data_IF_334353274723
#
_entry.id   IF_334353274723
#
_cell.length_a   1.000
_cell.length_b   1.000
_cell.length_c   1.000
_cell.angle_alpha   90.00
_cell.angle_beta   90.00
_cell.angle_gamma   90.00
#
_symmetry.space_group_name_H-M   'P 1'
#
loop_
_entity.id
_entity.type
_entity.pdbx_description
1 polymer ?
#
# COMPACT_ATOMS: atom_id res chain seq x y z
N UNK A 1 1.54 -14.56 20.08
CA UNK A 1 2.84 -13.74 19.49
C UNK A 1 2.05 -12.73 18.70
N UNK A 2 2.84 -11.24 19.31
CA UNK A 2 2.60 -10.34 18.46
C UNK A 2 2.47 -11.20 16.70
N UNK A 3 2.14 -9.77 15.69
CA UNK A 3 2.06 -10.25 14.59
C UNK A 3 3.25 -9.41 13.72
N UNK A 4 4.12 -9.87 12.86
CA UNK A 4 5.49 -8.80 12.71
C UNK A 4 5.30 -8.37 11.06
N UNK A 5 5.57 -6.71 10.88
CA UNK A 5 5.47 -6.38 9.84
C UNK A 5 6.73 -6.46 9.12
N UNK A 6 6.84 -6.52 7.93
CA UNK A 6 8.26 -6.85 7.23
C UNK A 6 8.56 -5.58 6.76
N UNK A 7 9.32 -4.67 6.08
CA UNK A 7 10.33 -3.45 6.16
C UNK A 7 11.36 -3.82 5.28
N UNK A 8 11.24 -4.17 3.73
CA UNK A 8 12.21 -4.12 3.28
C UNK A 8 13.35 -2.91 2.99
N UNK A 9 14.34 -3.52 3.48
CA UNK A 9 15.44 -2.73 3.84
C UNK A 9 16.97 -2.79 2.65
N UNK A 10 17.06 -1.42 2.23
CA UNK A 10 18.41 -1.31 1.25
C UNK A 10 19.31 -0.11 1.80
N UNK A 11 20.48 -0.29 1.67
CA UNK A 11 21.45 1.14 2.09
C UNK A 11 21.01 2.33 1.45
N UNK A 12 20.07 2.91 1.18
CA UNK A 12 19.54 3.91 0.39
C UNK A 12 18.93 5.22 1.13
N UNK A 13 18.56 5.85 0.93
CA UNK A 13 17.42 7.16 1.41
C UNK A 13 16.03 6.41 1.23
N UNK A 14 16.11 5.56 0.48
CA UNK A 14 14.64 5.13 -0.11
C UNK A 14 14.18 4.09 1.32
N UNK A 15 15.31 3.29 1.39
CA UNK A 15 15.27 2.50 2.46
C UNK A 15 15.00 3.09 3.94
N UNK A 16 15.79 4.52 4.17
CA UNK A 16 15.17 4.72 5.29
C UNK A 16 13.65 5.57 5.16
N UNK A 17 13.27 5.76 4.24
CA UNK A 17 11.70 6.20 4.09
C UNK A 17 10.91 4.89 4.11
N UNK A 18 11.36 3.66 4.04
CA UNK A 18 10.52 2.58 3.94
C UNK A 18 10.51 2.59 5.61
N UNK A 19 12.16 2.17 6.31
CA UNK A 19 12.11 2.38 7.66
C UNK A 19 10.68 3.47 8.39
N UNK A 20 10.94 4.44 8.28
CA UNK A 20 10.29 5.32 8.68
C UNK A 20 8.68 5.30 8.34
N UNK A 21 8.24 4.77 7.77
CA UNK A 21 6.81 4.94 7.30
C UNK A 21 6.48 3.01 8.08
N UNK A 22 7.03 2.31 7.82
CA UNK A 22 7.10 0.58 9.06
C UNK A 22 7.38 1.23 10.09
N UNK A 23 8.27 1.88 10.91
CA UNK A 23 7.54 2.04 12.17
C UNK A 23 6.31 3.11 12.58
N UNK A 24 6.24 3.70 11.84
CA UNK A 24 4.83 4.61 12.08
C UNK A 24 3.68 3.34 12.08
N UNK A 25 3.51 2.67 11.04
CA UNK A 25 3.03 1.73 10.73
C UNK A 25 3.07 0.78 11.86
N UNK A 26 3.94 0.03 12.30
CA UNK A 26 4.30 -0.94 13.25
C UNK A 26 3.56 -0.79 14.89
N UNK A 27 4.20 0.97 14.58
CA UNK A 27 3.66 1.40 16.08
C UNK A 27 2.12 1.64 16.75
N UNK A 28 1.32 1.75 14.84
CA UNK A 28 -0.31 2.11 14.77
C UNK A 28 -0.99 1.27 15.00
N UNK A 29 -0.14 0.40 14.58
CA UNK A 29 -0.82 -1.26 14.50
C UNK A 29 -0.91 -2.04 15.54
N UNK A 30 0.14 -1.78 16.16
CA UNK A 30 1.06 -2.72 17.08
C UNK A 30 1.54 -4.07 16.91
N UNK A 31 2.16 -3.68 15.80
CA UNK A 31 2.46 -4.42 15.04
C UNK A 31 4.64 -4.77 15.69
N UNK A 32 5.26 -5.94 14.97
CA UNK A 32 6.54 -5.56 15.96
C UNK A 32 7.07 -5.67 14.16
N UNK A 33 8.20 -4.57 14.05
CA UNK A 33 9.23 -4.33 12.90
C UNK A 33 10.26 -5.71 12.66
N UNK A 34 10.26 -5.96 11.72
CA UNK A 34 10.89 -6.53 11.00
C UNK A 34 11.67 -6.49 9.91
N UNK A 35 13.43 -5.74 10.07
CA UNK A 35 13.84 -5.22 9.24
C UNK A 35 14.10 -6.31 8.23
N UNK A 36 13.89 -6.10 7.17
CA UNK A 36 14.60 -7.34 6.33
C UNK A 36 15.48 -6.62 5.30
N UNK A 37 16.60 -7.44 5.06
CA UNK A 37 17.64 -7.28 4.37
C UNK A 37 17.83 -7.77 2.73
N UNK A 38 17.93 -7.93 1.70
CA UNK A 38 17.58 -9.02 0.79
C UNK A 38 18.82 -8.96 0.35
N UNK A 39 19.78 -10.01 0.18
CA UNK A 39 21.07 -9.82 -0.57
C UNK A 39 20.90 -11.07 -1.49
N UNK A 40 20.68 -10.44 -3.25
CA UNK A 40 20.32 -10.86 -4.49
C UNK A 40 21.39 -12.17 -4.82
N UNK A 41 21.53 -13.14 -5.09
CA UNK A 41 22.31 -13.85 -6.25
C UNK A 41 22.36 -14.63 -7.17
N UNK A 42 22.60 -14.89 -8.17
CA UNK A 42 22.28 -15.80 -9.06
C UNK A 42 21.66 -17.46 -8.67
N UNK A 43 21.14 -17.60 -9.15
CA UNK A 43 20.56 -19.15 -8.92
C UNK A 43 21.53 -20.49 -8.86
N UNK A 44 22.83 -20.00 -9.55
CA UNK A 44 23.57 -20.96 -9.41
C UNK A 44 24.48 -20.66 -8.49
N UNK A 45 24.82 -19.85 -7.74
CA UNK A 45 25.84 -19.58 -6.95
C UNK A 45 24.86 -19.91 -5.14
N UNK A 46 23.92 -19.95 -5.62
CA UNK A 46 23.11 -19.82 -4.16
C UNK A 46 23.07 -21.31 -3.29
N UNK A 47 23.82 -22.86 -4.42
CA UNK A 47 24.07 -23.64 -3.66
C UNK A 47 25.61 -24.03 -3.62
N UNK A 48 26.51 -23.08 -3.46
CA UNK A 48 27.59 -22.76 -2.89
C UNK A 48 28.47 -22.51 -1.37
N UNK A 49 28.35 -23.99 -0.29
CA UNK A 49 28.46 -23.94 1.28
C UNK A 49 29.84 -23.20 1.03
N UNK A 50 29.45 -21.76 1.96
CA UNK A 50 29.86 -20.95 2.57
C UNK A 50 29.96 -19.50 1.94
N UNK A 51 29.68 -19.52 0.95
CA UNK A 51 29.41 -17.85 -0.07
C UNK A 51 27.98 -17.52 1.00
N UNK A 52 27.44 -18.35 0.93
CA UNK A 52 25.64 -17.74 1.61
C UNK A 52 26.19 -17.42 3.38
N UNK A 53 27.18 -18.14 4.22
CA UNK A 53 27.17 -18.06 5.27
C UNK A 53 28.21 -16.46 5.53
N UNK A 54 29.04 -16.14 4.87
CA UNK A 54 29.72 -15.04 4.41
C UNK A 54 28.99 -13.91 4.16
N UNK A 55 27.80 -13.67 2.76
CA UNK A 55 27.10 -13.33 2.83
C UNK A 55 26.37 -12.78 3.75
N UNK A 56 25.43 -13.58 4.43
CA UNK A 56 24.44 -12.81 5.81
C UNK A 56 25.46 -12.51 7.02
N UNK A 57 26.69 -12.62 7.11
CA UNK A 57 27.80 -12.29 7.83
C UNK A 57 28.08 -10.84 8.04
N UNK A 58 28.23 -10.34 6.30
CA UNK A 58 28.28 -9.10 5.66
C UNK A 58 27.17 -8.35 5.83
N UNK A 59 25.98 -8.86 5.39
CA UNK A 59 24.52 -8.20 5.46
C UNK A 59 24.21 -8.26 7.01
N UNK A 60 24.65 -9.15 8.17
CA UNK A 60 24.24 -8.53 9.55
C UNK A 60 24.91 -7.66 10.09
N UNK A 61 26.44 -7.27 9.61
CA UNK A 61 27.23 -6.12 9.66
C UNK A 61 26.63 -5.03 9.40
N UNK A 62 25.84 -5.04 8.01
CA UNK A 62 25.02 -3.67 7.71
C UNK A 62 23.63 -3.64 8.13
N UNK A 63 23.07 -4.83 8.83
CA UNK A 63 21.55 -4.22 10.01
C UNK A 63 22.20 -3.54 11.56
N UNK A 64 23.35 -4.23 11.52
CA UNK A 64 23.58 -3.75 12.84
C UNK A 64 24.12 -2.29 12.71
N UNK A 65 24.71 -1.67 11.54
CA UNK A 65 24.60 -0.19 11.28
C UNK A 65 22.79 0.81 11.29
N UNK A 66 21.99 -0.26 10.69
CA UNK A 66 20.80 0.17 11.16
C UNK A 66 20.54 0.30 12.42
N UNK A 67 20.43 -0.36 13.49
CA UNK A 67 20.23 -0.12 14.95
C UNK A 67 20.89 0.93 15.42
N UNK A 68 21.98 1.50 15.05
CA UNK A 68 22.59 2.68 15.30
C UNK A 68 21.98 3.73 14.63
N UNK A 69 21.14 3.44 13.54
CA UNK A 69 20.67 4.87 13.24
C UNK A 69 18.96 5.16 13.24
N UNK A 70 18.60 4.10 13.61
CA UNK A 70 17.20 3.61 13.83
C UNK A 70 16.55 3.38 15.46
N UNK A 71 17.95 3.38 16.26
CA UNK A 71 18.27 2.84 17.92
C UNK A 71 16.77 3.37 18.55
N UNK A 72 16.15 3.82 18.30
CA UNK A 72 14.76 4.38 19.22
C UNK A 72 13.78 3.06 18.42
N UNK A 73 13.83 2.50 17.34
CA UNK A 73 12.98 1.35 16.71
C UNK A 73 13.29 0.14 17.46
N UNK A 74 12.58 -0.44 18.43
CA UNK A 74 12.78 -1.86 18.80
C UNK A 74 12.29 -3.35 17.43
N UNK A 75 13.14 -3.03 16.69
CA UNK A 75 13.37 -3.70 15.37
C UNK A 75 13.56 -5.07 15.52
N UNK A 76 13.30 -6.32 14.83
CA UNK A 76 13.92 -7.65 14.84
C UNK A 76 14.62 -7.53 13.04
N UNK A 77 15.66 -7.69 13.48
CA UNK A 77 16.38 -7.65 12.11
C UNK A 77 16.71 -8.73 11.21
N UNK A 78 16.54 -9.23 9.73
CA UNK A 78 16.37 -10.46 9.55
C UNK A 78 17.57 -10.64 7.56
N UNK A 79 18.71 -11.15 8.02
CA UNK A 79 19.49 -11.08 6.33
C UNK A 79 19.04 -12.26 5.35
N UNK A 80 18.41 -11.95 4.56
CA UNK A 80 17.51 -12.62 3.50
C UNK A 80 18.36 -12.89 2.35
N UNK A 81 19.02 -14.73 2.02
CA UNK A 81 19.55 -14.63 0.73
C UNK A 81 18.68 -15.55 -0.31
N UNK A 82 18.71 -15.32 -1.77
CA UNK A 82 17.77 -14.97 -2.84
C UNK A 82 17.62 -14.60 -3.95
N UNK A 83 17.19 -15.80 -5.31
CA UNK A 83 17.13 -14.76 -6.39
C UNK A 83 17.56 -13.71 -6.44
N UNK A 84 16.68 -13.30 -5.85
CA UNK A 84 15.61 -12.11 -5.73
C UNK A 84 14.97 -11.32 -4.42
N UNK A 85 15.19 -9.89 -4.40
CA UNK A 85 14.43 -9.44 -3.37
C UNK A 85 13.23 -9.17 -2.90
N UNK A 86 12.40 -9.26 -4.24
CA UNK A 86 11.03 -9.23 -3.45
C UNK A 86 10.18 -11.00 -3.95
N UNK A 87 11.77 -11.92 -4.03
CA UNK A 87 10.98 -13.12 -3.51
C UNK A 87 11.04 -13.37 -2.41
N UNK A 88 12.17 -12.71 -1.45
CA UNK A 88 12.86 -13.02 -0.65
C UNK A 88 11.74 -12.39 0.72
N UNK A 89 11.25 -10.93 -0.09
CA UNK A 89 10.42 -10.28 0.56
C UNK A 89 9.28 -11.11 0.88
N UNK A 90 8.54 -12.04 -0.53
CA UNK A 90 7.37 -12.90 -0.26
C UNK A 90 7.54 -13.78 0.81
N UNK A 91 8.51 -14.65 0.12
CA UNK A 91 8.62 -16.04 1.84
C UNK A 91 8.91 -15.41 2.53
N UNK A 92 8.99 -14.93 3.04
CA UNK A 92 9.50 -14.24 4.44
C UNK A 92 7.95 -13.73 4.91
N UNK A 93 6.72 -13.11 4.10
CA UNK A 93 5.73 -12.73 4.59
C UNK A 93 4.65 -14.23 4.82
N UNK A 94 5.02 -14.94 3.72
CA UNK A 94 4.27 -16.32 3.73
C UNK A 94 4.95 -17.01 5.18
N UNK A 95 5.86 -17.10 5.23
CA UNK A 95 6.72 -17.91 6.71
C UNK A 95 6.55 -17.45 7.87
N UNK A 96 5.87 -16.27 7.93
CA UNK A 96 5.65 -15.47 9.57
C UNK A 96 4.42 -15.16 9.50
N UNK A 97 3.42 -14.99 8.47
CA UNK A 97 2.15 -14.53 8.04
C UNK A 97 2.07 -13.11 8.21
N UNK A 98 3.25 -12.24 7.95
CA UNK A 98 2.83 -11.18 8.16
C UNK A 98 1.53 -10.49 7.27
N UNK A 99 1.40 -9.38 7.95
CA UNK A 99 0.22 -8.81 7.27
C UNK A 99 0.58 -7.66 6.36
N UNK A 100 1.69 -7.20 6.46
CA UNK A 100 2.19 -5.86 5.69
C UNK A 100 3.57 -6.23 5.52
N UNK A 101 4.06 -5.76 3.96
CA UNK A 101 5.14 -5.46 3.62
C UNK A 101 5.20 -3.97 3.57
N UNK A 102 6.00 -3.37 3.91
CA UNK A 102 7.10 -2.30 3.59
C UNK A 102 8.09 -2.04 2.78
N UNK A 103 8.09 -1.30 1.82
CA UNK A 103 9.34 -0.80 0.70
C UNK A 103 9.48 0.60 0.39
N UNK A 104 10.05 0.77 0.16
CA UNK A 104 10.98 2.16 -0.50
C UNK A 104 10.33 2.39 -1.96
N UNK A 105 10.32 3.42 -2.44
CA UNK A 105 10.05 4.42 -3.65
C UNK A 105 11.23 3.89 -4.41
N UNK A 106 11.39 4.73 -5.87
CA UNK A 106 13.10 4.65 -6.10
C UNK A 106 13.35 5.73 -5.81
N UNK A 107 14.75 6.01 -6.21
CA UNK A 107 15.51 7.37 -5.97
C UNK A 107 15.10 8.35 -7.08
N UNK A 108 14.44 8.08 -8.21
CA UNK A 108 14.02 8.55 -9.22
C UNK A 108 12.71 9.78 -8.94
N UNK A 109 12.99 11.11 -9.19
CA UNK A 109 11.44 11.73 -9.30
C UNK A 109 11.40 12.50 -7.90
N UNK A 110 10.74 13.49 -7.75
CA UNK A 110 10.79 14.44 -6.50
C UNK A 110 10.77 13.97 -5.23
N UNK A 111 10.75 14.90 -4.51
CA UNK A 111 10.55 15.12 -3.10
C UNK A 111 9.21 14.57 -3.17
N UNK A 112 8.68 13.62 -2.04
CA UNK A 112 7.14 13.74 -1.96
C UNK A 112 6.70 11.79 -2.74
N UNK A 113 6.98 12.30 -3.94
CA UNK A 113 6.56 11.36 -4.77
C UNK A 113 7.07 9.70 -4.88
N UNK A 114 5.68 8.80 -4.93
CA UNK A 114 5.91 7.65 -5.17
C UNK A 114 6.34 6.68 -6.24
N UNK A 115 7.13 6.29 -6.78
CA UNK A 115 7.42 6.02 -7.89
C UNK A 115 8.11 4.34 -7.11
N UNK A 116 6.93 3.37 -7.60
CA UNK A 116 7.83 1.72 -7.27
C UNK A 116 9.03 1.50 -8.04
N UNK A 117 10.03 0.77 -7.09
CA UNK A 117 10.95 0.33 -8.04
C UNK A 117 10.81 -1.54 -8.62
N UNK A 118 11.36 -1.92 -9.08
CA UNK A 118 11.35 -3.36 -9.31
C UNK A 118 10.91 -4.30 -8.47
N UNK A 119 11.22 -3.92 -6.81
CA UNK A 119 11.54 -4.53 -5.98
C UNK A 119 9.37 -4.59 -5.55
N UNK A 120 9.21 -3.60 -5.77
CA UNK A 120 7.88 -2.70 -5.30
C UNK A 120 7.09 -2.72 -6.33
N UNK A 121 7.25 -3.23 -7.64
CA UNK A 121 6.33 -3.66 -8.74
C UNK A 121 5.80 -5.10 -8.57
N UNK A 122 7.15 -5.84 -8.09
CA UNK A 122 6.84 -7.11 -8.14
C UNK A 122 5.57 -7.61 -7.15
N UNK A 123 6.36 -7.08 -5.97
CA UNK A 123 5.41 -7.59 -4.73
C UNK A 123 3.85 -6.76 -5.03
N UNK A 124 3.79 -5.46 -5.49
CA UNK A 124 2.26 -5.04 -5.54
C UNK A 124 1.39 -6.01 -6.89
N UNK A 125 2.32 -6.91 -7.84
CA UNK A 125 1.92 -7.99 -8.36
C UNK A 125 1.34 -9.55 -8.06
N UNK A 126 1.97 -10.01 -6.61
CA UNK A 126 2.31 -10.72 -6.08
C UNK A 126 1.75 -11.01 -4.37
N UNK A 127 2.15 -9.81 -3.73
CA UNK A 127 2.17 -10.14 -2.47
C UNK A 127 0.92 -10.70 -1.70
N UNK A 128 1.37 -11.54 -0.62
CA UNK A 128 0.14 -12.34 0.03
C UNK A 128 -0.83 -11.79 1.13
N UNK A 129 0.09 -10.31 1.13
CA UNK A 129 -0.62 -9.10 2.17
C UNK A 129 -0.39 -8.15 1.61
N UNK A 130 -1.05 -6.97 2.60
CA UNK A 130 -0.85 -5.64 1.59
C UNK A 130 0.65 -5.23 2.01
N UNK A 131 0.88 -4.39 0.78
CA UNK A 131 2.45 -3.47 0.77
C UNK A 131 1.97 -2.09 0.38
N UNK A 132 3.01 -1.18 0.90
CA UNK A 132 3.02 -0.26 1.25
C UNK A 132 4.35 0.06 0.25
N UNK A 133 4.13 1.57 0.02
CA UNK A 133 5.69 2.00 -0.45
C UNK A 133 5.29 3.47 -0.02
N UNK A 134 6.92 3.95 0.32
CA UNK A 134 6.60 4.64 0.97
C UNK A 134 7.44 5.96 -0.05
N UNK A 135 6.63 7.37 0.01
CA UNK A 135 7.28 8.15 -0.76
C UNK A 135 8.40 8.63 -0.23
N UNK A 136 9.32 9.07 -1.65
CA UNK A 136 10.73 9.90 -1.34
C UNK A 136 10.63 10.60 -0.23
N UNK A 137 11.52 11.02 0.27
CA UNK A 137 12.06 11.78 1.78
C UNK A 137 10.59 11.89 2.66
N UNK A 138 9.37 10.59 2.91
CA UNK A 138 9.11 10.34 3.75
C UNK A 138 9.75 10.58 5.20
N UNK A 139 10.98 9.67 5.45
CA UNK A 139 11.71 9.93 6.75
C UNK A 139 12.19 11.60 7.00
N UNK A 140 12.43 12.35 6.26
CA UNK A 140 12.62 13.86 6.57
C UNK A 140 11.68 14.53 6.67
N UNK A 141 10.31 14.66 6.37
CA UNK A 141 9.12 14.92 6.61
C UNK A 141 8.48 14.51 7.99
N UNK A 142 8.92 14.32 8.89
CA UNK A 142 8.77 14.43 9.69
C UNK A 142 7.53 13.16 10.46
N UNK A 143 7.56 12.13 9.16
CA UNK A 143 7.15 10.51 9.49
C UNK A 143 5.96 10.04 10.27
N UNK A 144 5.05 10.73 9.78
CA UNK A 144 3.27 10.99 10.56
C UNK A 144 2.34 10.61 9.62
N UNK A 145 1.18 10.06 9.79
CA UNK A 145 0.13 10.01 9.28
C UNK A 145 -1.18 10.35 9.72
N UNK A 146 -1.15 11.74 9.23
CA UNK A 146 -2.04 13.12 9.87
C UNK A 146 -3.37 12.79 8.68
N UNK A 147 -2.96 12.14 7.88
CA UNK A 147 -4.40 12.69 6.77
C UNK A 147 -4.24 11.19 6.17
N UNK A 148 -5.61 10.74 6.05
CA UNK A 148 -5.40 9.11 5.37
C UNK A 148 -6.61 9.59 4.17
N UNK A 149 -5.93 9.13 3.02
CA UNK A 149 -6.77 8.54 1.71
C UNK A 149 -7.73 7.15 1.63
N UNK A 150 -8.76 6.79 1.49
CA UNK A 150 -9.28 5.75 1.14
C UNK A 150 -10.08 6.09 -0.89
N UNK A 151 -9.18 5.08 -1.74
CA UNK A 151 -9.88 5.02 -2.42
C UNK A 151 -11.46 3.90 -2.70
N UNK A 152 -12.57 4.12 -2.86
CA UNK A 152 -13.71 3.52 -2.78
C UNK A 152 -14.51 3.60 -3.96
N UNK A 153 -14.70 2.56 -4.68
CA UNK A 153 -15.42 2.42 -5.80
C UNK A 153 -16.74 1.70 -5.42
N UNK A 154 -17.08 0.64 -4.09
CA UNK A 154 -17.97 -0.11 -3.82
C UNK A 154 -17.90 -1.34 -3.84
N UNK A 155 -16.46 -1.85 -4.88
CA UNK A 155 -15.81 -2.91 -4.54
C UNK A 155 -15.50 -3.86 -2.86
N UNK A 156 -15.71 -5.04 -3.25
CA UNK A 156 -14.80 -6.02 -2.04
C UNK A 156 -13.92 -5.95 -1.26
N UNK A 157 -12.89 -5.14 -2.72
CA UNK A 157 -11.28 -4.95 -1.85
C UNK A 157 -11.23 -3.43 -1.60
N UNK A 158 -12.07 -2.79 -2.69
CA UNK A 158 -12.33 -1.47 -1.92
C UNK A 158 -12.92 -1.06 -0.21
N UNK A 159 -13.97 -2.28 -0.09
CA UNK A 159 -14.34 -2.40 0.81
C UNK A 159 -13.21 -2.74 2.33
N UNK A 160 -12.60 -3.46 1.78
CA UNK A 160 -11.31 -4.13 2.84
C UNK A 160 -10.04 -2.87 2.39
N UNK A 161 -9.86 -2.25 2.16
CA UNK A 161 -9.31 -1.06 2.43
C UNK A 161 -9.62 -0.02 2.98
N UNK A 162 -11.35 0.21 2.50
CA UNK A 162 -11.75 1.09 3.92
C UNK A 162 -11.83 0.74 5.43
N UNK A 163 -11.77 -0.42 5.54
CA UNK A 163 -11.86 -0.72 6.91
C UNK A 163 -10.33 -0.87 7.68
N UNK A 164 -9.26 -1.16 6.56
CA UNK A 164 -7.67 -1.32 6.84
C UNK A 164 -7.46 0.70 7.43
N UNK A 165 -7.91 1.54 6.50
CA UNK A 165 -8.32 2.76 6.59
C UNK A 165 -8.81 3.45 7.62
N UNK A 166 -9.70 2.83 8.24
CA UNK A 166 -10.87 3.05 9.42
C UNK A 166 -10.19 2.59 11.04
N UNK A 167 -9.30 1.13 10.78
CA UNK A 167 -8.41 0.99 11.77
C UNK A 167 -7.29 1.90 12.24
N UNK A 168 -6.49 2.10 10.88
CA UNK A 168 -5.36 3.29 10.97
C UNK A 168 -5.73 4.68 11.30
N UNK A 169 -6.85 4.97 10.70
CA UNK A 169 -7.39 6.64 11.37
C UNK A 169 -7.58 6.63 12.74
N UNK A 170 -8.49 5.28 13.26
CA UNK A 170 -8.14 5.40 14.81
C UNK A 170 -7.00 5.61 15.60
N UNK A 171 -5.99 4.56 15.19
CA UNK A 171 -4.79 4.36 15.69
C UNK A 171 -3.94 5.42 15.42
N UNK A 172 -3.99 5.77 14.25
CA UNK A 172 -3.13 7.23 14.09
C UNK A 172 -3.42 8.74 15.05
N UNK A 173 -5.10 8.67 14.79
CA UNK A 173 -5.34 9.34 15.62
C UNK A 173 -5.50 10.68 14.14
N UNK A 174 -5.32 9.98 13.06
CA UNK A 174 -5.45 10.63 11.59
C UNK A 174 -7.04 11.21 11.31
N UNK A 175 -7.14 12.35 10.36
CA UNK A 175 -8.01 12.28 9.44
C UNK A 175 -8.76 11.06 8.28
N UNK A 176 -9.73 10.93 8.21
CA UNK A 176 -10.30 10.12 7.11
C UNK A 176 -10.90 10.60 5.93
N UNK A 177 -10.15 10.67 4.67
CA UNK A 177 -10.96 10.97 3.14
C UNK A 177 -11.01 9.97 2.62
N UNK A 178 -13.07 9.94 2.34
CA UNK A 178 -12.90 8.89 1.51
C UNK A 178 -12.91 9.22 -0.11
N UNK A 179 -12.69 8.50 -1.13
CA UNK A 179 -12.32 9.56 -2.29
C UNK A 179 -13.23 8.43 -3.24
N UNK A 180 -14.04 8.96 -4.12
CA UNK A 180 -14.62 8.25 -5.40
C UNK A 180 -14.61 8.74 -6.43
N UNK A 181 -14.56 8.45 -7.39
CA UNK A 181 -14.46 8.78 -8.72
C UNK A 181 -15.91 8.80 -9.96
N UNK A 182 -16.46 9.46 -10.12
CA UNK A 182 -17.42 9.10 -11.26
C UNK A 182 -16.61 9.45 -12.24
N UNK A 183 -16.40 8.02 -13.16
CA UNK A 183 -15.97 7.95 -14.33
C UNK A 183 -17.06 7.54 -15.20
N UNK A 184 -16.71 8.37 -16.59
CA UNK A 184 -17.84 7.91 -17.78
C UNK A 184 -16.91 7.15 -18.34
N UNK A 185 -16.69 5.63 -18.77
CA UNK A 185 -15.55 5.54 -19.97
C UNK A 185 -16.12 5.94 -21.26
N UNK A 186 -15.15 5.96 -21.80
CA UNK A 186 -15.08 6.65 -23.33
C UNK A 186 -16.42 6.22 -23.98
N UNK A 187 -17.32 7.24 -23.77
CA UNK A 187 -18.37 7.44 -25.24
C UNK A 187 -17.51 8.22 -25.99
N UNK A 188 -16.66 8.36 -25.84
CA UNK A 188 -15.73 9.91 -26.76
C UNK A 188 -15.38 8.76 -28.18
N UNK A 189 -14.97 7.55 -27.80
CA UNK A 189 -14.50 6.75 -29.40
C UNK A 189 -15.56 5.95 -30.13
N UNK A 190 -16.53 5.97 -30.00
CA UNK A 190 -17.83 5.30 -30.50
C UNK A 190 -19.01 6.66 -31.12
N UNK A 191 -19.05 7.22 -32.41
CA UNK A 191 -19.71 7.88 -32.97
C UNK A 191 -20.41 9.01 -32.13
N UNK A 192 -20.42 9.97 -32.72
CA UNK A 192 -21.05 10.85 -31.88
C UNK A 192 -22.01 11.42 -30.99
N UNK A 193 -22.05 11.10 -29.60
CA UNK A 193 -23.51 11.16 -29.11
C UNK A 193 -24.12 12.23 -29.34
N UNK A 194 -25.20 12.01 -29.25
CA UNK A 194 -25.99 13.93 -28.93
C UNK A 194 -25.54 14.33 -28.17
N UNK A 195 -25.31 15.47 -27.70
CA UNK A 195 -25.29 16.35 -26.08
C UNK A 195 -25.94 15.92 -25.28
N UNK A 196 -27.49 16.04 -25.71
CA UNK A 196 -28.56 15.46 -24.34
C UNK A 196 -28.55 13.76 -24.10
N UNK A 197 -27.87 12.73 -24.52
CA UNK A 197 -27.75 11.51 -24.22
C UNK A 197 -26.45 11.73 -23.55
N UNK A 198 -25.42 12.69 -23.96
CA UNK A 198 -24.05 12.47 -23.06
C UNK A 198 -24.53 12.67 -21.51
N UNK A 199 -25.18 13.71 -21.41
CA UNK A 199 -25.67 15.16 -20.16
C UNK A 199 -26.11 14.30 -19.28
N UNK A 200 -27.10 13.34 -20.18
CA UNK A 200 -28.01 12.41 -19.19
C UNK A 200 -27.18 11.32 -18.63
N UNK A 201 -26.59 10.42 -19.46
CA UNK A 201 -25.47 9.45 -19.06
C UNK A 201 -24.83 10.05 -17.62
N UNK A 202 -23.81 11.02 -18.00
CA UNK A 202 -22.77 11.75 -16.89
C UNK A 202 -23.48 12.20 -15.24
N UNK A 203 -25.24 12.72 -15.81
CA UNK A 203 -25.48 13.14 -14.59
C UNK A 203 -25.81 11.25 -13.63
N UNK A 204 -26.48 10.65 -14.47
CA UNK A 204 -26.75 9.01 -14.05
C UNK A 204 -25.52 8.32 -13.41
N UNK A 205 -24.30 8.30 -13.74
CA UNK A 205 -23.08 8.25 -13.36
C UNK A 205 -22.51 8.67 -11.99
N UNK A 206 -22.74 10.32 -11.75
CA UNK A 206 -22.65 10.92 -10.83
C UNK A 206 -23.46 10.76 -9.89
N UNK A 207 -24.71 10.57 -9.65
CA UNK A 207 -25.44 9.75 -8.84
C UNK A 207 -25.36 8.39 -8.55
N UNK A 208 -25.04 7.83 -9.18
CA UNK A 208 -24.49 6.17 -8.82
C UNK A 208 -23.35 6.48 -8.19
N UNK A 209 -22.24 7.59 -8.66
CA UNK A 209 -21.00 7.80 -8.06
C UNK A 209 -21.53 8.08 -6.40
N UNK A 210 -22.00 9.07 -6.47
CA UNK A 210 -22.44 9.96 -4.95
C UNK A 210 -23.35 8.39 -4.10
N UNK A 211 -23.89 8.01 -4.59
CA UNK A 211 -24.39 6.94 -3.93
C UNK A 211 -23.46 5.53 -3.31
N UNK A 212 -22.60 5.52 -4.05
CA UNK A 212 -21.30 4.48 -3.90
C UNK A 212 -20.57 5.23 -2.44
N UNK A 213 -20.34 6.40 -2.80
CA UNK A 213 -19.78 7.32 -2.13
C UNK A 213 -20.11 7.57 -0.42
N UNK A 214 -21.86 7.73 -0.43
CA UNK A 214 -22.30 8.23 0.52
C UNK A 214 -22.65 6.15 1.77
N UNK A 215 -22.40 5.36 0.54
CA UNK A 215 -23.02 3.91 1.38
C UNK A 215 -21.38 3.78 2.09
N UNK A 216 -20.31 4.43 1.09
CA UNK A 216 -19.12 4.31 2.16
C UNK A 216 -18.72 4.65 3.15
N UNK A 217 -19.22 5.79 3.30
CA UNK A 217 -19.35 6.89 4.90
C UNK A 217 -20.26 6.25 5.31
N UNK A 218 -21.29 5.27 5.48
CA UNK A 218 -22.66 4.91 6.31
C UNK A 218 -21.81 4.15 7.04
N UNK A 219 -20.79 3.43 6.41
CA UNK A 219 -20.20 2.06 7.06
C UNK A 219 -19.00 2.43 7.74
N UNK A 220 -18.23 3.89 7.90
CA UNK A 220 -17.23 4.38 9.10
C UNK A 220 -18.50 4.51 10.40
N UNK A 221 -17.57 3.68 11.43
CA UNK A 221 -18.05 4.24 12.56
C UNK A 221 -18.65 5.85 12.91
N UNK A 222 -19.69 5.71 13.88
CA UNK A 222 -19.80 7.31 13.91
C UNK A 222 -18.82 8.16 14.72
N UNK A 223 -17.55 7.59 15.62
CA UNK A 223 -16.89 7.88 16.45
C UNK A 223 -16.47 8.34 15.78
N UNK A 224 -15.55 8.22 14.36
CA UNK A 224 -14.16 8.66 13.74
C UNK A 224 -14.97 9.20 12.22
N UNK A 225 -14.83 10.76 12.41
CA UNK A 225 -14.87 11.62 11.63
C UNK A 225 -14.11 11.45 10.36
N UNK A 226 -15.21 11.26 9.20
CA UNK A 226 -14.94 10.91 7.89
C UNK A 226 -15.28 12.35 6.87
N UNK A 227 -14.51 12.19 5.74
CA UNK A 227 -15.21 13.38 4.90
C UNK A 227 -15.17 12.24 3.63
N UNK A 228 -16.09 12.44 2.64
CA UNK A 228 -16.54 12.21 1.34
C UNK A 228 -15.97 13.05 0.74
N UNK A 229 -14.98 12.94 -0.54
CA UNK A 229 -14.84 13.37 -1.98
C UNK A 229 -15.31 12.62 -3.31
N UNK A 230 -16.05 13.52 -3.63
CA UNK A 230 -16.60 12.95 -5.07
C UNK A 230 -15.46 13.37 -6.25
N UNK A 231 -15.17 13.19 -7.28
CA UNK A 231 -14.13 13.54 -7.98
C UNK A 231 -14.77 12.95 -9.44
N UNK A 232 -13.86 13.61 -10.66
CA UNK A 232 -14.39 13.57 -11.43
C UNK A 232 -13.39 13.40 -12.71
N UNK A 233 -13.40 12.50 -13.63
CA UNK A 233 -12.57 11.65 -14.52
C UNK A 233 -11.63 10.60 -14.82
N UNK A 234 -10.77 10.62 -15.18
CA UNK A 234 -10.36 8.81 -15.11
C UNK A 234 -10.07 8.88 -13.66
N UNK A 235 -10.03 7.30 -13.19
CA UNK A 235 -10.14 7.69 -11.89
C UNK A 235 -8.02 7.34 -11.52
N UNK A 236 -7.32 6.88 -12.03
CA UNK A 236 -6.40 7.29 -12.00
C UNK A 236 -5.23 8.91 -11.82
N UNK A 237 -5.51 9.39 -12.82
CA UNK A 237 -5.54 10.61 -12.50
C UNK A 237 -5.96 11.69 -11.77
N UNK A 238 -7.28 11.86 -11.34
CA UNK A 238 -8.11 12.02 -10.40
C UNK A 238 -7.10 11.83 -8.80
N UNK A 239 -6.56 10.31 -8.20
CA UNK A 239 -6.22 10.21 -7.54
C UNK A 239 -5.19 10.83 -7.09
N UNK A 240 -4.17 10.71 -8.07
CA UNK A 240 -2.88 11.48 -8.28
C UNK A 240 -3.01 12.80 -8.24
N UNK A 241 -3.90 13.99 -9.08
CA UNK A 241 -3.91 14.88 -8.39
C UNK A 241 -4.40 15.33 -6.92
N UNK A 242 -5.00 14.48 -6.34
CA UNK A 242 -5.14 15.00 -4.96
C UNK A 242 -4.40 14.23 -3.98
N UNK A 243 -3.23 13.66 -4.64
CA UNK A 243 -2.50 12.72 -3.62
C UNK A 243 -1.46 13.93 -2.84
N UNK A 244 -1.47 14.73 -3.12
CA UNK A 244 -0.47 15.64 -2.19
C UNK A 244 -1.24 16.52 -0.87
N UNK A 245 -2.75 16.32 -0.80
CA UNK A 245 -3.69 16.21 0.57
C UNK A 245 -3.03 15.37 0.96
N UNK A 246 -2.79 14.13 1.16
CA UNK A 246 -2.40 12.69 2.40
C UNK A 246 -1.34 12.45 2.54
N UNK A 247 -1.08 12.16 3.33
CA UNK A 247 0.13 11.22 4.19
C UNK A 247 0.62 9.92 3.45
N UNK A 248 -0.76 9.24 3.54
CA UNK A 248 -1.15 7.55 2.88
C UNK A 248 -2.17 7.75 2.10
N UNK A 249 -2.02 7.02 0.88
CA UNK A 249 -3.53 6.70 0.42
C UNK A 249 -3.91 5.29 0.38
N UNK A 250 -4.68 4.71 0.73
CA UNK A 250 -5.30 3.10 1.07
C UNK A 250 -5.91 2.76 -0.57
N UNK A 251 -5.64 1.98 -1.30
CA UNK A 251 -6.28 1.62 -2.60
C UNK A 251 -6.53 -0.09 -2.32
N UNK A 252 -7.57 -0.85 -2.88
CA UNK A 252 -7.73 -1.97 -3.04
C UNK A 252 -7.03 -2.68 -4.42
N UNK A 253 -6.58 -3.70 -5.04
CA UNK A 253 -5.78 -4.53 -6.06
C UNK A 253 -6.87 -4.83 -6.72
N UNK A 254 -7.45 -3.57 -7.86
CA UNK A 254 -8.32 -4.74 -8.66
C UNK A 254 -7.88 -5.07 -9.66
N UNK A 255 -7.83 -6.36 -10.47
CA UNK A 255 -8.21 -6.86 -10.94
C UNK A 255 -9.40 -7.36 -12.48
N UNK A 256 -9.40 -6.21 -13.27
CA UNK A 256 -10.52 -6.21 -13.83
C UNK A 256 -10.45 -7.81 -15.10
N UNK A 257 -11.24 -8.53 -15.27
CA UNK A 257 -10.69 -9.44 -15.95
C UNK A 257 -11.08 -11.39 -15.44
N UNK A 258 -11.41 -12.26 -16.38
CA UNK A 258 -11.37 -13.83 -15.79
C UNK A 258 -10.36 -14.34 -15.47
N UNK A 259 -9.16 -13.86 -15.65
CA UNK A 259 -7.55 -14.55 -15.83
C UNK A 259 -7.54 -13.78 -14.10
N UNK A 260 -7.30 -15.27 -13.37
CA UNK A 260 -6.75 -14.80 -11.91
C UNK A 260 -5.63 -14.25 -11.73
N UNK A 261 -4.97 -13.84 -12.92
CA UNK A 261 -3.60 -13.33 -12.38
C UNK A 261 -3.74 -12.10 -11.24
N UNK A 262 -3.02 -11.75 -10.58
CA UNK A 262 -2.94 -10.54 -9.43
C UNK A 262 -2.23 -9.35 -10.22
N UNK A 263 -3.24 -9.16 -11.21
CA UNK A 263 -2.90 -7.62 -11.73
C UNK A 263 -3.39 -6.55 -10.70
N UNK A 264 -2.04 -5.35 -10.79
CA UNK A 264 -2.81 -4.00 -10.36
C UNK A 264 -3.20 -3.49 -11.03
N UNK A 265 -4.93 -3.03 -10.17
CA UNK A 265 -5.71 -2.14 -11.66
C UNK A 265 -5.11 -0.72 -11.91
N UNK A 266 -5.73 -0.62 -13.37
CA UNK A 266 -4.93 0.52 -13.92
C UNK A 266 -5.01 1.96 -13.15
N UNK A 267 -5.86 2.25 -12.22
CA UNK A 267 -6.24 3.00 -11.43
C UNK A 267 -4.98 3.08 -10.00
N UNK A 268 -5.31 1.82 -9.66
CA UNK A 268 -4.23 1.66 -8.51
C UNK A 268 -2.53 2.06 -9.19
N UNK A 269 -2.40 1.30 -10.38
CA UNK A 269 -1.04 1.15 -11.07
C UNK A 269 -0.53 2.98 -11.35
N UNK A 270 -1.81 3.89 -11.84
CA UNK A 270 -1.13 5.00 -12.55
C UNK A 270 -0.85 5.82 -10.91
N UNK A 271 -1.50 5.49 -9.46
CA UNK A 271 -1.02 5.90 -8.48
C UNK A 271 0.03 5.76 -7.89
N UNK A 272 0.72 4.34 -7.93
CA UNK A 272 1.98 4.19 -7.36
C UNK A 272 3.16 5.03 -8.25
N UNK A 273 2.57 5.12 -9.94
CA UNK A 273 3.69 5.62 -10.71
C UNK A 273 3.57 6.95 -10.20
N UNK A 274 2.75 7.42 -9.67
CA UNK A 274 2.51 9.28 -10.06
C UNK A 274 2.17 10.07 -8.47
N UNK A 275 1.70 9.21 -7.46
CA UNK A 275 1.23 10.15 -6.35
C UNK A 275 2.17 10.88 -5.58
N UNK A 276 1.64 11.86 -5.05
CA UNK A 276 2.70 12.88 -4.10
C UNK A 276 2.92 12.75 -2.84
N UNK A 277 2.35 11.16 -2.41
CA UNK A 277 2.07 10.68 -0.86
C UNK A 277 2.17 9.20 -0.74
N UNK A 278 2.72 8.72 0.22
CA UNK A 278 2.79 6.65 0.39
C UNK A 278 1.41 6.06 -0.65
N UNK A 279 1.40 5.29 -0.74
CA UNK A 279 0.98 4.53 -1.20
C UNK A 279 0.42 2.91 -0.39
N UNK A 280 -0.69 2.67 0.25
CA UNK A 280 -0.81 1.18 0.47
C UNK A 280 -2.09 0.32 -0.66
N UNK A 281 -1.60 -0.88 -1.14
CA UNK A 281 -2.70 -1.64 -1.42
C UNK A 281 -3.01 -2.70 -0.78
N UNK A 282 -4.11 -3.10 -0.61
CA UNK A 282 -4.55 -4.36 -0.21
C UNK A 282 -5.33 -5.55 -1.58
N UNK A 283 -4.60 -6.83 -1.31
CA UNK A 283 -4.49 -7.50 -2.60
C UNK A 283 -5.82 -8.26 -2.05
N UNK A 284 -6.25 -8.76 -3.32
CA UNK A 284 -7.68 -9.06 -3.58
C UNK A 284 -7.78 -10.59 -2.77
N UNK A 285 -6.77 -11.27 -2.31
CA UNK A 285 -6.50 -12.54 -1.19
C UNK A 285 -7.30 -12.44 -0.05
N UNK A 286 -6.84 -10.88 0.20
CA UNK A 286 -7.52 -10.52 1.76
C UNK A 286 -8.98 -10.65 1.65
N UNK A 287 -9.64 -11.10 2.72
CA UNK A 287 -11.39 -11.05 2.95
C UNK A 287 -11.81 -10.45 4.20
N UNK A 288 -10.88 -10.15 4.96
CA UNK A 288 -10.99 -9.36 6.10
C UNK A 288 -9.75 -8.11 5.87
N UNK A 289 -10.22 -7.20 7.39
CA UNK A 289 -9.19 -6.20 7.58
C UNK A 289 -7.57 -6.94 8.25
N UNK A 290 -6.50 -6.87 7.80
CA UNK A 290 -5.44 -7.26 8.17
C UNK A 290 -4.82 -7.18 9.26
N UNK A 291 -5.43 -6.22 9.70
CA UNK A 291 -4.72 -5.13 11.03
C UNK A 291 -5.85 -4.88 12.17
N UNK A 292 -6.61 -5.87 11.95
CA UNK A 292 -8.34 -5.90 12.73
C UNK A 292 -7.81 -7.32 13.44
N UNK A 293 -7.05 -7.39 14.42
CA UNK A 293 -6.80 -8.94 15.21
C UNK A 293 -8.69 -9.44 15.81
N UNK A 294 -9.37 -8.62 16.04
CA UNK A 294 -10.78 -9.42 16.34
C UNK A 294 -11.53 -9.38 15.32
N UNK A 295 -11.13 -8.94 14.29
CA UNK A 295 -11.63 -9.79 12.77
C UNK A 295 -12.68 -10.84 12.27
N UNK A 296 -11.55 -11.84 13.31
CA UNK A 296 -11.41 -13.47 13.38
C UNK A 296 -12.62 -13.75 14.09
N UNK A 297 -13.66 -13.00 14.83
CA UNK A 297 -14.32 -13.71 15.40
C UNK A 297 -15.99 -14.41 14.31
N UNK A 298 -16.54 -15.18 14.49
CA UNK A 298 -17.37 -15.25 13.27
C UNK A 298 -18.53 -14.67 13.40
N UNK A 299 -18.77 -13.00 12.86
CA UNK A 299 -20.16 -12.32 12.88
C UNK A 299 -21.22 -13.23 13.11
N UNK A 300 -21.65 -13.42 14.07
CA UNK A 300 -23.24 -14.42 14.12
C UNK A 300 -23.66 -14.09 13.14
N UNK A 301 -24.92 -14.48 12.58
CA UNK A 301 -25.43 -14.30 11.36
C UNK A 301 -26.96 -13.73 11.68
#
# INVERSE_FOLDING_TARGET
MAQSLIIGYERSEEGRDAVALGAELARALDLRPLIAHAITMPAEVLHEQGLETALRASADADLAEIDSAFGELEADARSLVSSSAPRALHDLAVEIGAPLIVVGSTGRGRIGRVMPGSTAERLLHGAPCAVAVAARGFAAQGSRLLRLGVAFDGSPEASIALRAGVTLARRCNSSLTLLTIAHTPGLAQSATPSPTVTAGYDSQVEKRSQATLDHGISRVPEDLPVRGHLMHGPPGEALVEVSEDFDLILVGSRGYGPLRATLLGSASRRLFDAADCSVMTLPRSLTADPFDAEADAPINP
#
